data_IF_855490473154
#
_entry.id   IF_855490473154
#
_cell.length_a   1.000
_cell.length_b   1.000
_cell.length_c   1.000
_cell.angle_alpha   90.00
_cell.angle_beta   90.00
_cell.angle_gamma   90.00
#
_symmetry.space_group_name_H-M   'P 1'
#
loop_
_entity.id
_entity.type
_entity.pdbx_description
1 polymer ?
#
# COMPACT_ATOMS: atom_id res chain seq x y z
N UNK A 1 6.11 -9.48 -1.67
CA UNK A 1 6.36 -10.83 -2.07
C UNK A 1 5.81 -11.17 -3.91
N UNK A 2 6.59 -11.95 -4.51
CA UNK A 2 6.62 -11.76 -5.92
C UNK A 2 4.83 -11.91 -6.51
N UNK A 3 3.73 -11.67 -6.00
CA UNK A 3 2.56 -12.24 -6.16
C UNK A 3 1.92 -10.88 -6.34
N UNK A 4 2.16 -9.71 -5.55
CA UNK A 4 1.66 -7.76 -5.19
C UNK A 4 2.30 -7.13 -5.64
N UNK A 5 2.55 -6.62 -7.07
CA UNK A 5 3.30 -5.16 -7.11
C UNK A 5 2.80 -4.32 -6.94
N UNK A 6 2.46 -2.99 -6.30
CA UNK A 6 1.84 -2.74 -5.46
C UNK A 6 2.89 -0.63 -5.74
N UNK A 7 4.32 -1.00 -6.44
CA UNK A 7 5.19 -0.08 -6.66
C UNK A 7 6.19 -0.33 -8.41
N UNK A 8 6.19 0.63 -8.57
CA UNK A 8 6.65 0.63 -10.22
C UNK A 8 8.36 0.74 -9.51
N UNK A 9 9.10 -0.26 -9.83
CA UNK A 9 10.56 -0.29 -9.09
C UNK A 9 11.45 0.70 -9.28
N UNK A 10 11.50 1.24 -10.58
CA UNK A 10 12.39 2.40 -10.98
C UNK A 10 11.84 3.73 -10.08
N UNK A 11 10.42 3.99 -9.87
CA UNK A 11 10.18 5.15 -8.95
C UNK A 11 10.17 5.08 -7.44
N UNK A 12 10.47 3.71 -6.75
CA UNK A 12 10.67 3.74 -5.36
C UNK A 12 11.90 3.81 -5.42
N UNK A 13 12.97 3.05 -6.29
CA UNK A 13 14.71 3.18 -6.20
C UNK A 13 14.63 4.88 -5.80
N UNK A 14 14.61 5.61 -7.29
CA UNK A 14 14.52 6.82 -7.21
C UNK A 14 14.22 7.95 -5.99
N UNK A 15 13.03 7.14 -5.45
CA UNK A 15 12.33 7.95 -4.59
C UNK A 15 13.08 7.61 -3.21
N UNK A 16 13.56 6.46 -3.05
CA UNK A 16 14.34 6.21 -1.84
C UNK A 16 15.68 6.76 -1.75
N UNK A 17 16.55 6.31 -3.06
CA UNK A 17 18.07 7.18 -3.13
C UNK A 17 17.89 8.90 -2.90
N UNK A 18 16.70 9.52 -3.38
CA UNK A 18 16.54 10.84 -3.27
C UNK A 18 16.69 11.02 -1.61
N UNK A 19 16.11 10.40 -0.64
CA UNK A 19 15.99 10.77 0.85
C UNK A 19 17.66 10.60 1.24
N UNK A 20 18.37 9.86 0.65
CA UNK A 20 19.85 10.22 1.31
C UNK A 20 20.47 11.30 0.36
N UNK A 21 19.97 11.25 -0.65
CA UNK A 21 20.87 12.37 -1.19
C UNK A 21 20.36 13.98 -1.13
N UNK A 22 19.85 14.23 -0.26
CA UNK A 22 19.22 15.76 0.02
C UNK A 22 20.45 16.15 0.89
N UNK A 23 20.92 17.39 0.31
CA UNK A 23 21.91 18.32 0.55
C UNK A 23 21.38 19.14 1.75
N UNK A 24 22.08 19.19 3.18
CA UNK A 24 21.64 19.97 4.09
C UNK A 24 21.37 21.16 4.02
N UNK A 25 20.12 21.31 4.42
CA UNK A 25 19.30 22.67 3.62
C UNK A 25 18.32 22.72 3.06
N UNK A 26 17.97 21.94 2.37
CA UNK A 26 16.87 21.50 1.34
C UNK A 26 16.49 20.11 1.44
N UNK A 27 16.05 19.90 3.00
CA UNK A 27 15.04 18.83 3.09
C UNK A 27 13.79 19.11 3.50
N UNK A 28 13.03 18.71 2.29
CA UNK A 28 11.74 18.40 2.52
C UNK A 28 10.99 17.05 3.58
N UNK A 29 10.24 17.46 3.99
CA UNK A 29 10.11 16.55 4.61
C UNK A 29 9.22 14.81 3.86
N UNK A 30 9.99 13.58 4.07
CA UNK A 30 8.87 13.16 3.15
C UNK A 30 7.36 12.75 3.09
N UNK A 31 6.70 13.01 2.79
CA UNK A 31 5.39 12.26 2.58
C UNK A 31 5.62 11.03 3.38
N UNK A 32 4.11 11.05 4.69
CA UNK A 32 3.93 10.63 5.81
C UNK A 32 3.97 9.17 5.00
N UNK A 33 2.88 9.02 4.36
CA UNK A 33 2.89 8.05 3.37
C UNK A 33 3.44 6.94 2.82
N UNK A 34 4.37 7.67 1.94
CA UNK A 34 6.07 7.31 1.68
C UNK A 34 6.59 6.21 2.37
N UNK A 35 6.86 7.24 3.58
CA UNK A 35 7.85 6.70 4.78
C UNK A 35 7.37 5.66 5.19
N UNK A 36 5.62 5.45 5.46
CA UNK A 36 5.05 4.09 5.97
C UNK A 36 5.00 3.07 4.59
N UNK A 37 4.77 3.41 3.62
CA UNK A 37 5.48 2.20 2.02
C UNK A 37 6.91 1.69 2.56
N UNK A 38 7.73 2.24 2.77
CA UNK A 38 9.32 2.18 3.11
C UNK A 38 9.39 1.33 4.53
N UNK A 39 8.87 1.64 5.30
CA UNK A 39 8.56 0.99 6.71
C UNK A 39 8.64 0.02 6.54
N UNK A 40 6.91 -0.49 5.77
CA UNK A 40 6.59 -1.37 5.37
C UNK A 40 7.18 -2.42 4.86
N UNK A 41 7.68 -1.99 3.78
CA UNK A 41 8.79 -2.40 3.40
C UNK A 41 10.07 -3.34 3.89
N UNK A 42 10.40 -2.40 4.64
CA UNK A 42 11.47 -2.79 5.84
C UNK A 42 11.02 -4.18 7.11
N UNK A 43 9.64 -3.79 7.11
CA UNK A 43 8.89 -5.20 8.23
C UNK A 43 9.21 -6.12 7.45
N UNK A 44 8.25 -5.84 6.04
CA UNK A 44 8.32 -8.03 5.29
C UNK A 44 10.06 -8.08 5.35
N UNK A 45 10.57 -7.54 4.83
CA UNK A 45 12.37 -7.60 4.75
C UNK A 45 12.27 -8.46 6.17
N UNK A 46 12.53 -7.91 7.49
CA UNK A 46 12.36 -7.82 8.42
C UNK A 46 12.07 -9.72 9.02
N UNK A 47 10.80 -9.57 8.28
CA UNK A 47 10.12 -10.82 8.82
C UNK A 47 10.44 -12.42 7.78
N UNK A 48 11.23 -11.89 6.43
CA UNK A 48 11.70 -12.86 6.03
C UNK A 48 12.97 -13.10 6.36
N UNK A 49 14.19 -12.35 6.82
CA UNK A 49 14.90 -12.56 7.51
C UNK A 49 14.94 -13.11 9.02
N UNK A 50 14.11 -12.89 10.03
CA UNK A 50 13.28 -13.57 11.04
C UNK A 50 13.18 -15.15 10.33
N UNK A 51 12.42 -15.47 9.36
CA UNK A 51 12.43 -17.08 9.18
C UNK A 51 13.85 -17.44 8.96
N UNK A 52 14.59 -16.88 9.09
CA UNK A 52 15.98 -17.00 8.61
C UNK A 52 16.80 -17.31 10.17
N UNK A 53 16.39 -17.05 10.89
CA UNK A 53 17.08 -17.28 12.42
C UNK A 53 17.94 -16.10 12.69
N UNK A 54 17.48 -15.02 12.15
CA UNK A 54 17.85 -13.75 12.91
C UNK A 54 17.43 -12.54 13.96
N UNK A 55 17.09 -13.26 15.22
CA UNK A 55 16.20 -12.50 16.24
C UNK A 55 16.03 -11.46 16.49
N UNK A 56 17.11 -10.57 15.76
CA UNK A 56 16.92 -9.35 15.49
C UNK A 56 16.48 -8.43 15.02
N UNK A 57 15.90 -9.49 13.83
CA UNK A 57 14.56 -8.73 12.74
C UNK A 57 13.46 -8.85 13.53
N UNK A 58 13.07 -9.38 14.53
CA UNK A 58 11.88 -8.76 15.07
C UNK A 58 11.70 -7.62 16.24
N UNK A 59 12.86 -7.21 16.63
CA UNK A 59 12.84 -6.04 17.07
C UNK A 59 12.72 -4.97 16.48
N UNK A 60 13.23 -5.20 15.26
CA UNK A 60 13.42 -4.14 14.01
C UNK A 60 12.11 -4.25 13.42
N UNK A 61 11.48 -5.15 13.14
CA UNK A 61 9.86 -5.53 12.88
C UNK A 61 8.45 -4.81 13.73
N UNK A 62 8.94 -5.04 15.03
CA UNK A 62 7.75 -4.21 16.06
C UNK A 62 8.27 -2.81 16.15
N UNK A 63 9.33 -2.23 16.30
CA UNK A 63 9.67 -0.91 15.99
C UNK A 63 9.23 -0.27 14.96
N UNK A 64 9.35 -0.66 13.75
CA UNK A 64 8.24 -0.21 12.60
C UNK A 64 7.45 0.19 12.10
N UNK A 65 6.70 -1.21 12.53
CA UNK A 65 5.39 -1.38 12.39
C UNK A 65 4.79 -0.27 13.83
N UNK A 66 5.17 -0.18 14.77
CA UNK A 66 4.66 0.86 15.51
C UNK A 66 4.90 2.42 14.90
N UNK A 67 6.18 2.54 14.31
CA UNK A 67 5.95 3.71 13.78
C UNK A 67 4.84 3.95 12.39
N UNK A 68 4.27 2.60 12.20
CA UNK A 68 3.37 3.03 10.95
C UNK A 68 2.11 3.58 11.08
N UNK A 69 1.89 2.74 12.46
CA UNK A 69 0.61 2.34 13.36
C UNK A 69 0.70 3.74 14.00
N UNK A 70 1.63 4.55 14.00
CA UNK A 70 1.66 5.86 14.90
C UNK A 70 1.03 6.81 13.52
N UNK A 71 0.91 6.60 12.40
CA UNK A 71 0.61 7.70 11.15
C UNK A 71 -0.58 7.14 10.75
N UNK A 72 -1.51 6.17 10.65
CA UNK A 72 -2.46 5.50 10.43
C UNK A 72 -4.12 6.48 10.49
N UNK A 73 -3.77 6.69 11.64
CA UNK A 73 -4.70 8.33 10.95
C UNK A 73 -4.63 9.50 9.96
N UNK A 74 -3.27 9.46 9.83
CA UNK A 74 -3.02 10.41 8.38
C UNK A 74 -2.90 9.71 7.57
N UNK A 75 -2.90 8.47 7.10
CA UNK A 75 -2.96 7.62 6.11
C UNK A 75 -4.66 7.76 5.48
N UNK A 76 -5.40 7.89 6.29
CA UNK A 76 -6.88 7.35 6.22
C UNK A 76 -7.38 8.78 6.51
N UNK A 77 -6.91 9.82 6.79
CA UNK A 77 -7.47 11.27 6.65
C UNK A 77 -7.30 12.28 5.10
N UNK A 78 -5.97 11.58 4.52
CA UNK A 78 -5.44 12.47 3.66
C UNK A 78 -5.20 11.13 2.06
N UNK A 79 -6.35 11.63 1.29
CA UNK A 79 -6.64 10.72 0.06
C UNK A 79 -5.46 10.76 -0.80
N UNK A 80 -4.69 9.45 -1.45
CA UNK A 80 -3.45 9.67 -2.05
C UNK A 80 -3.33 8.47 -2.78
N UNK A 81 -2.56 8.32 -3.72
CA UNK A 81 -2.07 7.16 -4.06
C UNK A 81 -1.15 6.16 -3.01
N UNK A 82 -0.09 6.96 -2.68
CA UNK A 82 0.56 6.65 -1.22
C UNK A 82 0.31 5.74 -0.46
N UNK A 83 -1.00 7.00 0.34
CA UNK A 83 -1.51 6.36 1.17
C UNK A 83 -2.19 5.18 1.08
N UNK A 84 -2.90 4.82 -0.17
CA UNK A 84 -3.94 3.85 -0.62
C UNK A 84 -2.66 2.57 -0.43
N UNK A 85 -1.24 2.72 -0.97
CA UNK A 85 -0.38 1.62 -1.49
C UNK A 85 -0.26 1.40 -0.02
N UNK A 86 0.18 2.27 1.20
CA UNK A 86 0.65 2.00 2.46
C UNK A 86 -0.61 1.52 3.42
N UNK A 87 -1.76 1.61 3.44
CA UNK A 87 -2.84 1.24 4.03
C UNK A 87 -3.02 -0.46 3.74
N UNK A 88 -2.64 -0.95 2.18
CA UNK A 88 -2.90 -2.22 1.79
C UNK A 88 -1.30 -2.70 2.43
N UNK A 89 -0.42 -2.58 2.26
CA UNK A 89 0.57 -2.72 2.81
C UNK A 89 0.20 -3.09 4.76
N UNK A 90 -0.22 -2.45 5.14
CA UNK A 90 -0.16 -2.30 6.77
C UNK A 90 -1.48 -3.24 6.73
N UNK A 91 -2.70 -3.74 5.71
CA UNK A 91 -3.45 -4.51 5.41
C UNK A 91 -3.39 -6.16 5.47
N UNK A 92 -2.47 -5.93 4.67
CA UNK A 92 -1.50 -7.56 4.10
C UNK A 92 -0.62 -8.14 5.61
N UNK A 93 -0.26 -7.20 6.16
CA UNK A 93 0.88 -7.33 7.44
C UNK A 93 -0.01 -8.10 8.08
N UNK A 94 -1.42 -7.51 8.98
CA UNK A 94 -2.49 -7.45 9.64
C UNK A 94 -3.40 -9.12 9.03
N UNK A 95 -3.40 -9.11 8.10
CA UNK A 95 -4.21 -10.52 7.53
C UNK A 95 -3.11 -11.63 7.64
N UNK A 96 -1.92 -10.97 7.65
CA UNK A 96 -0.92 -12.63 7.85
C UNK A 96 -0.70 -12.30 9.27
N UNK A 97 -0.83 -11.61 10.39
CA UNK A 97 -0.58 -11.92 12.05
C UNK A 97 -2.06 -12.40 12.43
N UNK A 98 -3.03 -12.81 11.54
CA UNK A 98 -3.90 -13.71 12.00
C UNK A 98 -5.39 -12.32 12.52
N UNK A 99 -5.09 -10.96 12.12
CA UNK A 99 -5.70 -9.94 12.70
C UNK A 99 -6.60 -9.88 11.62
N UNK A 100 -7.53 -10.53 11.39
CA UNK A 100 -8.61 -10.09 10.14
C UNK A 100 -9.39 -8.95 9.74
N UNK A 101 -10.45 -8.96 11.15
CA UNK A 101 -11.12 -7.45 11.61
C UNK A 101 -9.82 -6.44 11.18
N UNK A 102 -9.01 -6.25 11.58
CA UNK A 102 -7.88 -4.91 11.41
C UNK A 102 -8.05 -4.89 9.49
N UNK A 103 -7.66 -5.84 8.92
CA UNK A 103 -7.04 -6.14 8.02
C UNK A 103 -8.76 -5.68 6.95
N UNK A 104 -9.48 -6.09 7.49
CA UNK A 104 -10.55 -5.87 7.02
C UNK A 104 -11.07 -3.93 7.30
N UNK A 105 -10.89 -3.97 8.20
CA UNK A 105 -11.15 -2.47 8.20
C UNK A 105 -10.40 -1.60 7.08
N UNK A 106 -8.69 -1.42 7.43
CA UNK A 106 -7.92 -1.08 6.68
C UNK A 106 -8.19 -1.23 5.19
N UNK A 107 -8.85 -2.32 4.39
CA UNK A 107 -8.78 -2.41 3.40
C UNK A 107 -10.01 -1.91 2.92
N UNK A 108 -11.25 -1.70 3.95
CA UNK A 108 -12.16 -0.88 3.33
C UNK A 108 -11.66 0.57 3.11
N UNK A 109 -10.86 0.89 4.52
CA UNK A 109 -10.22 2.55 4.08
C UNK A 109 -9.91 2.81 3.04
N UNK A 110 -9.04 1.91 2.37
CA UNK A 110 -8.17 1.80 1.23
C UNK A 110 -9.21 1.64 -0.26
N UNK A 111 -10.27 0.73 -0.34
CA UNK A 111 -11.37 0.65 -1.32
C UNK A 111 -12.08 2.02 -1.12
N UNK A 112 -12.61 2.83 -0.30
CA UNK A 112 -13.23 4.06 -0.43
C UNK A 112 -12.28 5.25 -0.67
N UNK A 113 -11.17 5.29 -0.49
CA UNK A 113 -9.91 5.96 -0.61
C UNK A 113 -9.95 5.85 -2.16
N UNK A 114 -9.41 4.92 -3.18
CA UNK A 114 -8.95 4.44 -4.17
C UNK A 114 -10.25 4.83 -4.75
N UNK A 115 -11.57 4.84 -4.30
CA UNK A 115 -12.74 5.37 -5.37
C UNK A 115 -12.83 6.49 -5.42
N UNK A 116 -12.60 7.44 -3.85
CA UNK A 116 -12.44 8.94 -4.18
C UNK A 116 -11.32 9.44 -4.82
N UNK A 117 -10.67 8.74 -5.76
CA UNK A 117 -8.46 9.35 -6.27
C UNK A 117 -9.39 8.70 -7.43
N UNK A 118 -10.91 8.30 -8.08
CA UNK A 118 -11.37 7.74 -9.05
C UNK A 118 -10.36 6.41 -9.82
N UNK A 119 -9.20 5.99 -9.32
CA UNK A 119 -8.76 4.76 -9.55
C UNK A 119 -9.39 3.37 -10.07
N UNK A 120 -10.66 3.26 -9.81
CA UNK A 120 -11.94 2.43 -10.48
C UNK A 120 -12.59 2.87 -11.99
N UNK A 121 -12.27 3.79 -12.29
CA UNK A 121 -12.30 4.53 -13.78
C UNK A 121 -11.48 4.99 -14.66
N UNK A 122 -11.26 4.32 -15.69
CA UNK A 122 -10.35 4.34 -16.59
C UNK A 122 -10.33 5.71 -16.87
N UNK A 123 -11.03 7.14 -17.24
CA UNK A 123 -11.41 7.77 -17.60
C UNK A 123 -10.71 9.18 -16.98
N UNK A 124 -10.24 8.68 -15.56
CA UNK A 124 -9.62 9.63 -14.52
C UNK A 124 -8.25 9.84 -14.75
N UNK A 125 -7.68 8.74 -15.52
CA UNK A 125 -6.42 8.47 -15.46
C UNK A 125 -5.72 9.11 -16.79
N UNK A 126 -6.29 10.34 -17.65
CA UNK A 126 -5.87 10.38 -18.82
C UNK A 126 -4.79 11.63 -18.62
N UNK A 127 -4.90 12.22 -17.49
CA UNK A 127 -4.11 13.76 -17.31
C UNK A 127 -2.74 13.10 -16.34
N UNK A 128 -2.53 11.31 -16.19
CA UNK A 128 -1.48 11.29 -15.78
C UNK A 128 -0.56 10.24 -16.48
N UNK A 129 0.63 10.55 -16.55
CA UNK A 129 1.90 9.69 -17.38
C UNK A 129 1.61 8.54 -17.12
N UNK A 130 2.28 7.58 -18.29
CA UNK A 130 1.92 6.30 -18.39
C UNK A 130 2.74 5.58 -17.18
N UNK A 131 3.29 5.38 -16.44
CA UNK A 131 3.70 4.83 -15.55
C UNK A 131 2.97 4.98 -14.30
N UNK A 132 2.46 6.44 -14.04
CA UNK A 132 1.11 6.39 -12.55
C UNK A 132 0.33 6.09 -13.14
N UNK A 133 0.00 6.24 -14.44
CA UNK A 133 -1.31 5.47 -14.93
C UNK A 133 -1.49 3.72 -14.27
N UNK A 134 -0.32 3.04 -15.37
CA UNK A 134 -0.03 1.95 -14.72
C UNK A 134 -0.13 1.49 -13.21
N UNK A 135 0.52 2.29 -12.97
CA UNK A 135 0.64 1.68 -11.37
C UNK A 135 -1.33 2.22 -10.40
N UNK A 136 -1.67 2.95 -11.02
CA UNK A 136 -2.94 3.31 -10.29
C UNK A 136 -4.14 1.98 -10.66
N UNK A 137 -3.78 1.51 -11.76
CA UNK A 137 -4.10 0.57 -12.43
C UNK A 137 -3.74 -1.17 -11.51
N UNK A 138 -2.51 -1.15 -11.30
CA UNK A 138 -1.87 -2.11 -10.71
C UNK A 138 -2.18 -2.16 -8.93
N UNK A 139 -2.17 -1.12 -8.54
CA UNK A 139 -2.87 -1.12 -7.20
C UNK A 139 -4.31 -1.43 -7.17
N UNK A 140 -5.20 -0.50 -7.85
CA UNK A 140 -6.58 -0.87 -8.37
C UNK A 140 -6.93 -2.20 -7.95
N UNK A 141 -6.34 -3.13 -8.90
CA UNK A 141 -6.37 -4.84 -9.50
C UNK A 141 -5.59 -5.26 -8.51
N UNK A 142 -5.13 -5.06 -7.32
CA UNK A 142 -4.43 -5.56 -6.35
C UNK A 142 -5.21 -5.33 -4.90
N UNK A 143 -5.68 -4.05 -4.88
CA UNK A 143 -6.52 -3.99 -3.89
C UNK A 143 -8.44 -4.56 -4.11
N UNK A 144 -8.58 -4.92 -5.56
CA UNK A 144 -9.76 -5.78 -5.47
C UNK A 144 -9.73 -7.12 -5.10
N UNK A 145 -8.61 -7.60 -5.71
CA UNK A 145 -8.01 -9.13 -5.56
C UNK A 145 -8.37 -8.74 -3.76
N UNK A 146 -7.76 -8.65 -3.03
CA UNK A 146 -7.87 -8.36 -1.37
C UNK A 146 -9.32 -8.18 -0.85
N UNK A 147 -9.95 -7.59 -1.34
CA UNK A 147 -11.31 -7.24 -1.17
C UNK A 147 -11.65 -8.36 -1.54
N UNK A 148 -11.69 -9.50 -2.68
CA UNK A 148 -13.07 -10.68 -3.30
C UNK A 148 -12.30 -11.76 -2.20
N UNK A 149 -11.05 -11.89 -1.64
CA UNK A 149 -10.72 -12.55 -1.24
C UNK A 149 -11.29 -12.58 0.77
N UNK A 150 -11.09 -11.10 0.84
CA UNK A 150 -11.55 -11.25 2.37
C UNK A 150 -13.43 -11.24 2.37
N UNK A 151 -13.70 -11.17 1.09
CA UNK A 151 -15.45 -11.63 0.98
C UNK A 151 -15.37 -12.75 0.91
N UNK A 152 -14.77 -13.48 0.30
CA UNK A 152 -14.84 -15.29 0.46
C UNK A 152 -14.30 -15.79 2.02
N UNK A 153 -13.34 -15.44 2.48
CA UNK A 153 -12.62 -15.79 3.55
C UNK A 153 -13.41 -15.68 5.12
N UNK A 154 -14.00 -14.79 4.70
CA UNK A 154 -14.34 -13.54 6.53
C UNK A 154 -16.26 -14.05 5.65
N UNK A 155 -16.54 -14.15 4.75
CA UNK A 155 -18.18 -14.06 4.39
C UNK A 155 -19.17 -12.73 4.42
N UNK A 156 -18.18 -11.58 4.18
CA UNK A 156 -18.81 -10.30 4.32
C UNK A 156 -19.26 -9.74 2.86
N UNK A 157 -19.73 -8.75 2.48
CA UNK A 157 -20.38 -8.40 1.72
C UNK A 157 -19.03 -7.44 1.10
N UNK A 158 -18.97 -7.85 -0.84
CA UNK A 158 -17.97 -6.69 -0.91
C UNK A 158 -18.50 -5.15 -0.65
N UNK A 159 -17.65 -4.34 -0.15
CA UNK A 159 -17.81 -2.82 -0.76
C UNK A 159 -17.57 -1.90 -2.23
N UNK A 160 -16.75 -3.19 -2.80
CA UNK A 160 -16.55 -2.68 -4.60
C UNK A 160 -17.82 -2.96 -5.09
N UNK A 161 -19.15 -1.99 -6.37
CA UNK A 161 -19.55 -2.31 -7.36
C UNK A 161 -19.02 -2.85 -8.30
N UNK A 162 -19.35 -4.10 -8.74
CA UNK A 162 -19.01 -3.77 -10.51
C UNK A 162 -19.22 -3.63 -10.92
N UNK A 163 -20.41 -3.04 -11.33
CA UNK A 163 -21.07 -2.31 -12.28
C UNK A 163 -20.47 -0.92 -12.29
N UNK A 164 -19.52 -0.53 -11.46
CA UNK A 164 -18.83 0.67 -11.40
C UNK A 164 -17.73 0.86 -11.84
N UNK A 165 -16.53 -0.39 -11.82
CA UNK A 165 -15.55 -0.44 -12.08
C UNK A 165 -15.35 -1.03 -14.23
N UNK A 166 -14.56 0.42 -14.44
CA UNK A 166 -14.16 0.17 -16.29
C UNK A 166 -12.64 0.43 -16.27
N UNK A 167 -11.55 0.34 -15.34
CA UNK A 167 -10.20 0.55 -15.32
C UNK A 167 -9.68 -0.72 -15.67
N UNK A 168 -8.97 -0.24 -16.52
CA UNK A 168 -8.43 -1.53 -17.91
C UNK A 168 -6.95 -2.24 -17.08
N UNK A 169 -7.45 -3.67 -17.40
CA UNK A 169 -6.34 -4.45 -16.75
C UNK A 169 -4.40 -3.58 -16.72
N UNK A 170 -3.80 -3.68 -15.66
CA UNK A 170 -2.52 -3.14 -16.33
C UNK A 170 -1.80 -3.88 -17.09
N UNK A 171 -1.12 -3.01 -17.50
CA UNK A 171 0.16 -3.07 -18.60
C UNK A 171 1.19 -4.18 -18.06
N UNK A 172 1.91 -4.94 -19.10
CA UNK A 172 2.93 -5.79 -18.41
C UNK A 172 4.41 -4.94 -18.63
#
# INVERSE_FOLDING_TARGET
HPNYVLFHRGMFQMRYESLWNQKAGQRQDPEPGWICCLLMVLVFGAQALEDHGLDEANLIQKRYLKLVQGHVQHLIFTASLVNVQALLLLQLYEHNAGEHNAAWMLLGSASRMAVALGMHREGTGAGFDPIERNTRRIVWWTLYMFEQNSCIVLGRPSSIDHMEVDVQLPEE
#
